data_IF_623238736878
#
_entry.id   IF_623238736878
#
_cell.length_a   1.000
_cell.length_b   1.000
_cell.length_c   1.000
_cell.angle_alpha   90.00
_cell.angle_beta   90.00
_cell.angle_gamma   90.00
#
_symmetry.space_group_name_H-M   'P 1'
#
loop_
_entity.id
_entity.type
_entity.pdbx_description
1 polymer ?
#
# COMPACT_ATOMS: atom_id res chain seq x y z
N UNK A 1 19.96 -21.59 27.93
CA UNK A 1 19.44 -22.58 26.76
C UNK A 1 19.46 -24.09 26.59
N UNK A 2 18.52 -24.94 26.79
CA UNK A 2 19.00 -25.95 26.44
C UNK A 2 18.92 -26.68 25.07
N UNK A 3 20.09 -27.29 24.60
CA UNK A 3 20.26 -27.39 23.64
C UNK A 3 20.93 -29.42 23.76
N UNK A 4 20.67 -29.97 23.06
CA UNK A 4 21.54 -31.67 23.07
C UNK A 4 21.14 -32.45 24.16
N UNK A 5 20.53 -32.24 24.95
CA UNK A 5 19.72 -32.74 26.39
C UNK A 5 20.84 -33.12 27.12
N UNK A 6 21.79 -31.87 27.22
CA UNK A 6 23.08 -31.79 27.89
C UNK A 6 22.73 -31.42 29.49
N UNK A 7 23.10 -31.52 30.49
CA UNK A 7 23.24 -31.08 31.79
C UNK A 7 23.77 -29.98 32.15
N UNK A 8 23.31 -28.90 32.54
CA UNK A 8 23.84 -27.43 32.84
C UNK A 8 25.01 -27.37 34.01
N UNK A 9 26.11 -27.48 34.22
CA UNK A 9 26.98 -27.52 34.72
C UNK A 9 26.96 -27.08 36.21
N UNK A 10 26.31 -25.99 36.38
CA UNK A 10 26.50 -24.71 37.44
C UNK A 10 25.04 -23.74 37.02
N UNK A 11 23.59 -24.75 37.01
CA UNK A 11 22.70 -23.58 36.55
C UNK A 11 21.33 -24.23 36.93
N UNK A 12 20.63 -23.41 37.30
CA UNK A 12 18.79 -24.09 37.45
C UNK A 12 18.50 -23.74 36.01
N UNK A 13 17.64 -24.72 35.77
CA UNK A 13 16.64 -23.90 34.47
C UNK A 13 15.20 -24.86 35.29
N UNK A 14 13.94 -24.16 34.99
CA UNK A 14 12.81 -23.73 34.97
C UNK A 14 11.88 -23.92 33.99
N UNK A 15 11.15 -24.88 33.69
CA UNK A 15 10.33 -24.97 32.54
C UNK A 15 9.36 -23.47 32.66
N UNK A 16 9.57 -23.47 31.43
CA UNK A 16 8.59 -21.66 31.30
C UNK A 16 9.40 -21.16 30.22
N UNK A 17 8.71 -19.75 29.43
CA UNK A 17 9.95 -19.00 28.69
C UNK A 17 10.57 -18.42 29.53
N UNK A 18 12.16 -18.01 28.97
CA UNK A 18 13.01 -17.22 29.28
C UNK A 18 12.04 -15.62 29.88
N UNK A 19 12.27 -14.86 30.86
CA UNK A 19 11.78 -13.62 31.35
C UNK A 19 12.88 -12.83 29.87
N UNK A 20 12.01 -12.42 28.90
CA UNK A 20 12.61 -11.20 28.11
C UNK A 20 12.69 -9.86 28.72
N UNK A 21 13.39 -8.59 28.54
CA UNK A 21 13.50 -7.36 28.47
C UNK A 21 12.81 -6.87 27.80
N UNK A 22 11.26 -6.39 27.98
CA UNK A 22 10.35 -5.83 26.94
C UNK A 22 10.64 -4.04 26.53
N UNK A 23 10.98 -3.71 27.21
CA UNK A 23 11.79 -2.15 26.83
C UNK A 23 11.56 -1.44 25.82
N UNK A 24 11.76 -2.54 24.39
CA UNK A 24 11.09 -2.21 22.99
C UNK A 24 9.59 -1.92 22.81
N UNK A 25 8.58 -2.73 23.30
CA UNK A 25 7.59 -2.90 23.69
C UNK A 25 6.93 -1.74 23.02
N UNK A 26 7.03 -0.80 23.96
CA UNK A 26 6.13 0.82 23.96
C UNK A 26 6.86 1.07 22.73
N UNK A 27 7.99 1.72 22.43
CA UNK A 27 7.95 2.43 21.28
C UNK A 27 7.41 1.53 20.07
N UNK A 28 7.80 0.30 19.63
CA UNK A 28 7.45 -0.11 18.87
C UNK A 28 5.64 -0.01 18.45
N UNK A 29 5.12 -0.20 19.92
CA UNK A 29 3.56 -0.28 19.91
C UNK A 29 2.82 0.74 19.55
N UNK A 30 3.25 2.24 19.75
CA UNK A 30 3.16 4.07 19.57
C UNK A 30 3.48 3.50 17.64
N UNK A 31 5.03 3.32 17.23
CA UNK A 31 5.20 3.20 15.87
C UNK A 31 4.24 2.55 15.04
N UNK A 32 3.85 1.27 15.65
CA UNK A 32 2.29 0.53 14.90
C UNK A 32 0.94 1.51 14.59
N UNK A 33 0.92 2.15 15.85
CA UNK A 33 -0.59 2.64 16.04
C UNK A 33 -0.43 3.93 15.10
N UNK A 34 0.21 4.36 15.13
CA UNK A 34 0.45 5.89 14.25
C UNK A 34 0.55 5.25 12.90
N UNK A 35 1.18 3.85 12.64
CA UNK A 35 1.37 3.86 11.37
C UNK A 35 0.03 2.96 11.05
N UNK A 36 -1.10 2.81 11.40
CA UNK A 36 -2.53 2.14 11.30
C UNK A 36 -3.55 2.92 11.15
N UNK A 37 -3.08 4.49 12.17
CA UNK A 37 -4.03 5.34 12.16
C UNK A 37 -3.57 6.09 10.70
N UNK A 38 -2.44 6.47 10.14
CA UNK A 38 -2.09 7.16 9.47
C UNK A 38 -2.55 6.17 7.78
N UNK A 39 -2.53 4.90 7.92
CA UNK A 39 -3.16 3.98 6.98
C UNK A 39 -4.79 4.08 7.04
N UNK A 40 -5.52 4.12 7.81
CA UNK A 40 -6.62 4.35 7.90
C UNK A 40 -7.01 5.64 7.28
N UNK A 41 -6.16 7.11 7.54
CA UNK A 41 -6.97 8.09 7.11
C UNK A 41 -6.72 8.07 5.66
N UNK A 42 -5.70 7.40 5.15
CA UNK A 42 -5.20 6.87 3.45
C UNK A 42 -6.48 6.52 2.48
N UNK A 43 -7.65 5.40 3.06
CA UNK A 43 -8.72 4.70 3.13
C UNK A 43 -9.67 5.89 2.45
N UNK A 44 -10.11 6.63 3.28
CA UNK A 44 -11.28 7.35 2.66
C UNK A 44 -10.82 8.27 1.37
N UNK A 45 -9.75 9.31 1.30
CA UNK A 45 -9.66 9.98 0.32
C UNK A 45 -9.30 9.00 -0.94
N UNK A 46 -8.61 8.01 -0.83
CA UNK A 46 -8.47 7.02 -2.05
C UNK A 46 -9.58 6.62 -2.63
N UNK A 47 -10.78 6.46 -1.43
CA UNK A 47 -12.13 5.71 -2.21
C UNK A 47 -12.90 6.74 -2.80
N UNK A 48 -13.00 7.91 -1.99
CA UNK A 48 -13.60 9.02 -2.74
C UNK A 48 -12.94 9.54 -3.99
N UNK A 49 -11.83 9.34 -4.41
CA UNK A 49 -11.24 9.48 -5.91
C UNK A 49 -11.18 8.78 -6.90
N UNK A 50 -11.49 7.76 -6.61
CA UNK A 50 -12.49 6.15 -7.25
C UNK A 50 -13.55 6.36 -7.67
N UNK A 51 -14.37 6.92 -6.89
CA UNK A 51 -15.75 7.10 -6.78
C UNK A 51 -15.92 8.03 -8.07
N UNK A 52 -15.24 9.14 -7.98
CA UNK A 52 -15.33 10.69 -8.94
C UNK A 52 -14.75 10.16 -10.26
N UNK A 53 -13.91 9.48 -9.96
CA UNK A 53 -13.30 8.85 -11.92
C UNK A 53 -14.09 8.04 -12.27
N UNK A 54 -15.15 7.39 -11.95
CA UNK A 54 -16.00 6.30 -12.47
C UNK A 54 -17.39 6.53 -13.01
N UNK A 55 -17.77 6.86 -14.25
CA UNK A 55 -19.05 7.23 -14.44
C UNK A 55 -20.18 6.29 -13.53
N UNK A 56 -21.28 7.22 -13.04
CA UNK A 56 -22.30 6.98 -12.26
C UNK A 56 -23.25 5.07 -13.41
N UNK A 57 -22.79 4.65 -14.15
CA UNK A 57 -23.59 3.54 -14.30
C UNK A 57 -22.89 2.67 -14.11
N UNK A 58 -21.02 2.79 -14.14
CA UNK A 58 -20.12 1.75 -13.88
C UNK A 58 -19.84 1.42 -12.29
N UNK A 59 -20.11 2.76 -11.40
CA UNK A 59 -19.81 2.65 -10.29
C UNK A 59 -19.53 1.62 -9.10
N UNK A 60 -21.04 0.71 -9.44
CA UNK A 60 -21.40 -0.64 -8.44
C UNK A 60 -20.37 -1.62 -9.18
N UNK A 61 -20.21 -1.70 -10.36
CA UNK A 61 -19.33 -2.69 -11.07
C UNK A 61 -17.67 -2.34 -10.11
N UNK A 62 -17.46 -1.07 -10.52
CA UNK A 62 -16.16 -0.55 -9.71
C UNK A 62 -15.51 -1.19 -8.41
N UNK A 63 -16.75 -0.77 -7.72
CA UNK A 63 -16.45 -0.77 -6.28
C UNK A 63 -16.35 -2.32 -6.04
N UNK A 64 -17.39 -3.14 -6.49
CA UNK A 64 -17.67 -4.37 -6.30
C UNK A 64 -16.07 -5.27 -7.14
N UNK A 65 -15.34 -4.83 -8.15
CA UNK A 65 -14.25 -5.63 -8.51
C UNK A 65 -13.38 -5.03 -7.77
N UNK A 66 -13.07 -3.97 -7.22
CA UNK A 66 -11.93 -4.00 -6.58
C UNK A 66 -12.14 -4.27 -5.31
N UNK A 67 -13.14 -4.45 -4.34
CA UNK A 67 -13.31 -4.88 -3.21
C UNK A 67 -13.25 -6.63 -3.03
N UNK A 68 -13.62 -7.06 -4.70
CA UNK A 68 -13.33 -8.86 -4.81
C UNK A 68 -11.98 -8.84 -4.76
N UNK A 69 -11.07 -8.27 -5.74
CA UNK A 69 -9.89 -8.57 -6.06
C UNK A 69 -8.48 -7.98 -4.90
N UNK A 70 -9.29 -7.38 -3.78
CA UNK A 70 -8.24 -6.65 -2.81
C UNK A 70 -8.44 -7.99 -1.74
N UNK A 71 -9.93 -8.31 -1.52
CA UNK A 71 -10.27 -9.45 -1.06
C UNK A 71 -9.69 -11.08 -1.28
N UNK A 72 -9.68 -11.42 -2.20
CA UNK A 72 -9.24 -12.39 -3.24
C UNK A 72 -7.71 -12.36 -3.04
N UNK A 73 -7.10 -11.35 -2.63
CA UNK A 73 -5.77 -11.36 -2.97
C UNK A 73 -4.88 -11.23 -1.63
N UNK A 74 -5.51 -10.09 -0.98
CA UNK A 74 -5.21 -9.93 0.98
C UNK A 74 -5.74 -10.90 1.24
N UNK A 75 -6.82 -11.90 1.38
CA UNK A 75 -7.74 -12.70 2.48
C UNK A 75 -6.38 -14.31 1.91
N UNK A 76 -6.49 -14.87 0.83
CA UNK A 76 -5.16 -15.92 0.12
C UNK A 76 -4.29 -15.42 0.69
N UNK A 77 -3.34 -14.86 -0.41
CA UNK A 77 -2.12 -14.43 -0.50
C UNK A 77 -1.02 -14.00 0.54
N UNK A 78 -1.99 -13.40 2.30
CA UNK A 78 -1.57 -13.26 3.49
C UNK A 78 -1.24 -14.65 4.45
N UNK A 79 -1.93 -15.39 4.47
CA UNK A 79 -1.52 -16.44 5.18
C UNK A 79 -0.84 -17.34 4.89
N UNK A 80 -0.69 -17.52 3.11
CA UNK A 80 0.62 -17.91 2.86
C UNK A 80 2.04 -17.35 2.83
N UNK A 81 1.66 -16.21 2.82
CA UNK A 81 2.73 -15.61 2.60
C UNK A 81 3.66 -15.51 4.04
N UNK A 82 2.50 -14.88 5.13
CA UNK A 82 3.06 -14.79 6.47
C UNK A 82 3.18 -16.24 7.10
N UNK A 83 2.81 -17.34 6.38
CA UNK A 83 2.97 -19.04 7.14
C UNK A 83 4.50 -19.41 7.04
N UNK A 84 5.16 -18.92 5.56
CA UNK A 84 6.18 -18.88 4.81
C UNK A 84 6.92 -18.16 5.35
N UNK A 85 6.82 -16.60 5.74
CA UNK A 85 7.88 -15.70 6.70
C UNK A 85 8.08 -16.56 8.19
N UNK A 86 7.24 -17.18 8.78
CA UNK A 86 7.15 -17.56 10.01
C UNK A 86 7.90 -18.85 10.02
N UNK A 87 8.02 -20.23 8.43
CA UNK A 87 8.81 -20.94 8.55
C UNK A 87 10.26 -21.07 8.34
N UNK A 88 10.28 -19.56 7.13
CA UNK A 88 12.35 -19.00 7.72
C UNK A 88 12.68 -18.64 8.88
N UNK A 89 11.69 -18.81 10.15
CA UNK A 89 12.62 -18.36 11.29
C UNK A 89 12.35 -19.04 12.27
N UNK A 90 11.97 -20.03 11.59
CA UNK A 90 12.12 -21.23 12.77
C UNK A 90 13.19 -21.92 13.14
N UNK A 91 12.88 -22.30 14.75
CA UNK A 91 14.68 -22.39 14.90
C UNK A 91 14.34 -23.66 15.68
N UNK A 92 12.77 -24.32 15.86
CA UNK A 92 12.45 -25.95 16.30
C UNK A 92 11.36 -26.20 15.92
N UNK A 93 11.22 -27.05 14.75
CA UNK A 93 10.29 -28.05 14.25
C UNK A 93 9.51 -29.08 15.33
N UNK A 94 8.46 -29.08 15.41
CA UNK A 94 7.90 -29.97 16.01
C UNK A 94 8.29 -31.44 14.79
N UNK A 95 8.76 -32.36 15.74
CA UNK A 95 8.84 -33.64 14.92
C UNK A 95 7.41 -34.93 15.35
N UNK A 96 6.85 -35.27 13.96
CA UNK A 96 6.14 -36.31 14.33
C UNK A 96 6.44 -37.22 13.73
N UNK A 97 5.49 -38.51 14.12
CA UNK A 97 6.29 -39.76 13.65
C UNK A 97 6.18 -39.98 12.11
N UNK A 98 5.64 -39.34 11.35
CA UNK A 98 6.05 -39.15 9.64
C UNK A 98 6.51 -38.27 8.71
N UNK A 99 7.00 -37.44 10.12
CA UNK A 99 8.72 -36.48 9.90
C UNK A 99 7.78 -34.77 10.53
N UNK A 100 8.76 -33.82 9.86
CA UNK A 100 8.80 -32.46 10.63
C UNK A 100 7.26 -31.80 10.55
N UNK A 101 6.60 -31.67 11.31
CA UNK A 101 5.29 -31.11 11.68
C UNK A 101 5.57 -29.00 11.69
N UNK A 102 4.60 -28.70 12.44
CA UNK A 102 4.42 -27.07 12.09
C UNK A 102 5.91 -26.42 12.89
N UNK A 103 5.98 -25.24 12.80
CA UNK A 103 7.08 -24.58 13.63
C UNK A 103 6.50 -24.62 15.27
N UNK A 104 7.42 -24.84 16.07
CA UNK A 104 6.91 -24.86 17.34
C UNK A 104 7.64 -23.86 18.11
N UNK A 105 9.01 -23.22 17.67
CA UNK A 105 9.71 -21.66 18.45
C UNK A 105 10.29 -21.33 17.07
N UNK A 106 10.34 -20.04 16.99
CA UNK A 106 10.99 -18.90 16.09
C UNK A 106 11.72 -18.02 16.49
N UNK A 107 12.83 -17.51 16.11
CA UNK A 107 13.72 -16.09 16.32
C UNK A 107 12.11 -15.50 16.17
N UNK A 108 12.22 -14.30 17.52
CA UNK A 108 11.39 -13.22 17.80
C UNK A 108 12.05 -12.45 17.04
N UNK A 109 13.63 -11.77 17.07
CA UNK A 109 13.97 -10.94 16.63
C UNK A 109 14.36 -10.69 14.81
N UNK A 110 14.64 -11.68 14.62
CA UNK A 110 14.35 -12.18 12.54
C UNK A 110 13.18 -12.06 12.12
N UNK A 111 11.99 -12.63 13.06
CA UNK A 111 10.40 -12.35 12.90
C UNK A 111 10.45 -11.00 12.79
N UNK A 112 10.30 -10.21 13.68
CA UNK A 112 10.51 -8.71 13.58
C UNK A 112 11.13 -8.09 12.43
N UNK A 113 12.59 -7.95 12.18
CA UNK A 113 12.73 -7.77 11.13
C UNK A 113 12.39 -7.92 9.62
N UNK A 114 12.25 -9.31 9.45
CA UNK A 114 11.24 -9.39 8.59
C UNK A 114 10.22 -8.76 7.84
N UNK A 115 9.30 -8.97 9.50
CA UNK A 115 7.71 -8.53 9.36
C UNK A 115 7.80 -7.13 8.66
N UNK A 116 8.67 -6.51 9.56
CA UNK A 116 8.84 -4.59 8.78
C UNK A 116 9.19 -4.12 8.02
N UNK A 117 10.50 -4.82 7.37
CA UNK A 117 11.31 -4.69 6.53
C UNK A 117 10.45 -4.86 5.09
N UNK A 118 9.56 -6.32 5.09
CA UNK A 118 8.50 -6.84 4.23
C UNK A 118 7.60 -5.45 4.41
N UNK A 119 6.97 -4.92 4.95
CA UNK A 119 5.95 -4.08 5.30
C UNK A 119 6.31 -2.51 4.75
N UNK A 120 7.51 -2.88 4.99
CA UNK A 120 8.33 -1.06 4.46
C UNK A 120 8.53 -1.47 2.80
N UNK A 121 8.84 -2.49 2.50
CA UNK A 121 9.11 -2.47 1.06
C UNK A 121 7.88 -2.26 -0.01
N UNK A 122 6.68 -3.22 0.69
CA UNK A 122 5.29 -2.42 0.22
C UNK A 122 4.92 -1.05 0.37
N UNK A 123 5.33 -0.13 1.66
CA UNK A 123 5.13 0.89 1.65
C UNK A 123 5.48 1.61 0.77
N UNK A 124 7.12 1.63 0.21
CA UNK A 124 7.58 2.25 -0.93
C UNK A 124 7.27 2.03 -2.04
N UNK A 125 7.12 0.74 -2.49
CA UNK A 125 6.31 0.37 -4.24
C UNK A 125 4.89 1.66 -4.24
N UNK A 126 4.46 1.44 -3.06
CA UNK A 126 3.06 1.96 -2.79
C UNK A 126 3.21 3.57 -3.17
N UNK A 127 4.10 4.18 -2.16
CA UNK A 127 4.44 5.57 -2.37
C UNK A 127 5.71 6.17 -3.79
N UNK A 128 6.04 5.16 -4.54
CA UNK A 128 6.87 5.38 -5.82
C UNK A 128 5.69 5.58 -6.66
N UNK A 129 4.59 4.45 -6.63
CA UNK A 129 3.42 4.51 -7.32
C UNK A 129 2.41 5.80 -7.41
N UNK A 130 2.34 6.22 -6.33
CA UNK A 130 1.72 7.69 -5.69
C UNK A 130 2.22 8.35 -6.23
N UNK A 131 3.63 8.98 -5.99
CA UNK A 131 4.94 10.05 -6.29
C UNK A 131 4.49 9.75 -8.02
N UNK A 132 4.65 9.04 -9.31
CA UNK A 132 4.61 8.99 -10.26
C UNK A 132 3.24 9.35 -10.44
N UNK A 133 2.38 8.53 -10.11
CA UNK A 133 1.06 9.26 -10.44
C UNK A 133 0.75 10.65 -10.31
N UNK A 134 0.78 10.89 -9.20
CA UNK A 134 1.18 12.84 -8.69
C UNK A 134 2.10 13.67 -9.98
N UNK A 135 3.43 12.96 -10.13
CA UNK A 135 3.90 13.36 -11.07
C UNK A 135 3.34 13.59 -12.65
N UNK A 136 2.70 12.40 -13.20
CA UNK A 136 1.77 12.97 -14.12
C UNK A 136 0.82 13.49 -14.27
N UNK A 137 0.00 13.36 -13.07
CA UNK A 137 -0.78 14.79 -13.04
C UNK A 137 -0.55 16.13 -12.90
N UNK A 138 0.28 16.06 -12.52
CA UNK A 138 1.12 17.37 -12.04
C UNK A 138 1.60 18.11 -13.93
N UNK A 139 2.28 17.43 -14.25
CA UNK A 139 2.48 17.02 -15.97
C UNK A 139 1.74 17.77 -16.40
N UNK A 140 0.13 16.94 -16.45
CA UNK A 140 -0.48 17.08 -17.39
C UNK A 140 -1.79 18.53 -17.05
N UNK A 141 -1.59 19.27 -15.83
CA UNK A 141 -2.25 20.25 -15.09
C UNK A 141 -1.41 21.50 -15.38
N UNK A 142 0.11 21.30 -15.46
CA UNK A 142 1.26 21.96 -16.59
C UNK A 142 1.00 22.54 -18.17
N UNK A 143 0.62 21.35 -18.64
CA UNK A 143 0.12 21.25 -19.84
C UNK A 143 -1.21 22.24 -20.41
N UNK A 144 -2.17 21.76 -19.20
CA UNK A 144 -3.19 22.47 -19.73
C UNK A 144 -3.39 24.05 -19.52
N UNK A 145 -2.25 24.21 -18.26
CA UNK A 145 -1.89 26.05 -17.97
C UNK A 145 -1.35 26.35 -19.22
N UNK A 146 -0.26 25.93 -19.75
CA UNK A 146 0.19 26.45 -21.14
C UNK A 146 -0.35 26.72 -21.85
N UNK A 147 -1.80 25.73 -22.21
CA UNK A 147 -2.49 26.06 -23.33
C UNK A 147 -3.30 26.96 -23.39
N UNK A 148 -4.36 27.29 -22.26
CA UNK A 148 -4.67 28.19 -22.30
C UNK A 148 -3.95 29.59 -21.85
N UNK A 149 -2.60 29.74 -21.37
CA UNK A 149 -2.16 30.76 -21.51
C UNK A 149 -2.07 31.09 -22.87
N UNK A 150 -1.27 30.02 -23.89
CA UNK A 150 -1.10 30.45 -25.17
C UNK A 150 -2.46 31.07 -25.97
N UNK A 151 -3.72 30.25 -25.82
CA UNK A 151 -4.78 31.17 -26.73
C UNK A 151 -4.91 32.34 -26.09
N UNK A 152 -5.09 32.47 -25.10
CA UNK A 152 -5.37 33.46 -24.82
C UNK A 152 -4.44 34.55 -25.54
N UNK A 153 -3.23 34.76 -25.35
CA UNK A 153 -1.93 35.56 -26.33
C UNK A 153 -2.39 35.60 -27.87
N UNK A 154 -2.99 34.47 -28.60
CA UNK A 154 -3.20 33.63 -29.36
C UNK A 154 -4.69 34.99 -29.61
N UNK A 155 -5.38 34.88 -29.48
CA UNK A 155 -6.61 35.72 -29.19
C UNK A 155 -6.95 37.17 -29.29
N UNK A 156 -5.49 37.57 -28.72
CA UNK A 156 -5.57 39.14 -28.54
C UNK A 156 -4.32 39.64 -29.28
N UNK A 157 -3.62 39.08 -30.52
CA UNK A 157 -2.76 39.12 -31.21
C UNK A 157 -3.76 39.35 -32.77
N UNK A 158 -4.66 38.34 -32.85
CA UNK A 158 -5.57 38.21 -33.91
C UNK A 158 -6.74 38.73 -33.70
N UNK A 159 -6.86 40.47 -34.40
CA UNK A 159 -8.44 41.24 -34.21
C UNK A 159 -9.35 40.64 -35.04
N UNK A 160 -8.63 39.92 -36.07
CA UNK A 160 -9.62 39.55 -37.58
C UNK A 160 -10.40 38.22 -36.75
N UNK A 161 -10.25 37.41 -36.55
CA UNK A 161 -10.60 35.88 -35.65
C UNK A 161 -11.98 36.26 -35.59
N UNK A 162 -12.26 36.87 -34.76
CA UNK A 162 -13.77 37.59 -33.84
C UNK A 162 -14.74 37.68 -35.43
N UNK A 163 -14.44 38.76 -36.27
CA UNK A 163 -15.37 38.83 -36.83
C UNK A 163 -15.48 37.90 -38.23
N UNK A 164 -14.61 36.74 -38.20
CA UNK A 164 -14.53 35.46 -39.36
C UNK A 164 -16.04 34.22 -38.45
N UNK A 165 -15.69 34.52 -36.99
CA UNK A 165 -16.67 34.06 -36.32
C UNK A 165 -18.33 34.36 -36.07
N UNK A 166 -18.16 35.70 -36.90
CA UNK A 166 -20.05 35.97 -35.98
C UNK A 166 -20.17 35.80 -37.76
N UNK A 167 -19.72 36.70 -38.70
CA UNK A 167 -19.91 36.00 -39.91
C UNK A 167 -20.74 34.84 -41.01
N UNK A 168 -19.83 33.62 -40.51
CA UNK A 168 -19.94 32.29 -40.58
C UNK A 168 -21.68 31.99 -39.87
N UNK A 169 -21.49 32.56 -38.51
CA UNK A 169 -23.35 32.64 -37.68
C UNK A 169 -24.42 33.25 -38.72
N UNK A 170 -24.15 34.06 -38.83
CA UNK A 170 -24.81 35.07 -39.64
C UNK A 170 -24.96 34.49 -41.19
N UNK A 171 -24.49 33.77 -42.16
CA UNK A 171 -24.57 32.64 -43.14
C UNK A 171 -25.37 31.54 -42.75
N UNK A 172 -25.30 30.95 -41.61
CA UNK A 172 -26.28 29.84 -41.20
C UNK A 172 -27.41 29.98 -41.03
N UNK A 173 -27.91 31.05 -40.12
CA UNK A 173 -29.38 32.05 -39.99
C UNK A 173 -30.08 32.13 -41.15
N UNK A 174 -29.21 32.59 -42.82
CA UNK A 174 -30.48 32.82 -43.82
C UNK A 174 -29.90 31.91 -44.77
N UNK A 175 -29.90 30.08 -44.76
CA UNK A 175 -30.46 29.23 -44.99
C UNK A 175 -31.56 28.76 -44.61
#
# INVERSE_FOLDING_TARGET
MYSNCTCIPDGKASAGFCKTDCAMIYPWAIVNFLSSVAGAMKIMPNRIIMIRCVKDTDKATAIGLSAFLGSALGWALSPIFYGKMVDTTCLIWQSSCEGHGACEFYDIEDFRLKFHTFGFVFKMLALFTSLFSLWKVWNWKHWESDCESNNEKINHSIPEKQTIMSNDKELEEHS
#
